data_IF_430218017871
#
_entry.id   IF_430218017871
#
_cell.length_a   1.000
_cell.length_b   1.000
_cell.length_c   1.000
_cell.angle_alpha   90.00
_cell.angle_beta   90.00
_cell.angle_gamma   90.00
#
_symmetry.space_group_name_H-M   'P 1'
#
loop_
_entity.id
_entity.type
_entity.pdbx_description
1 polymer ?
#
# COMPACT_ATOMS: atom_id res chain seq x y z
N UNK A 1 15.87 4.96 -28.08
CA UNK A 1 15.69 5.52 -29.63
C UNK A 1 15.04 3.72 -29.94
N UNK A 2 13.72 3.75 -30.76
CA UNK A 2 13.00 2.65 -30.95
C UNK A 2 13.71 1.63 -31.62
N UNK A 3 13.95 0.38 -31.54
CA UNK A 3 14.57 -0.49 -32.53
C UNK A 3 13.15 -1.17 -33.32
N UNK A 4 13.66 -1.88 -34.46
CA UNK A 4 12.88 -2.45 -35.87
C UNK A 4 12.60 -4.09 -34.79
N UNK A 5 11.47 -4.57 -35.00
CA UNK A 5 11.03 -5.78 -34.63
C UNK A 5 12.01 -7.17 -35.11
N UNK A 6 12.79 -6.61 -35.99
CA UNK A 6 13.77 -7.89 -36.92
C UNK A 6 15.20 -8.01 -35.49
N UNK A 7 14.85 -7.12 -34.75
CA UNK A 7 16.38 -7.04 -33.51
C UNK A 7 15.58 -7.63 -32.90
N UNK A 8 13.75 -8.16 -32.44
CA UNK A 8 13.75 -9.23 -31.47
C UNK A 8 13.95 -10.71 -31.55
N UNK A 9 14.17 -11.12 -33.36
CA UNK A 9 14.29 -12.43 -33.47
C UNK A 9 16.08 -12.44 -32.40
N UNK A 10 16.75 -11.74 -32.79
CA UNK A 10 18.42 -12.27 -32.30
C UNK A 10 17.93 -12.06 -30.43
N UNK A 11 16.86 -11.35 -30.01
CA UNK A 11 17.00 -11.41 -28.36
C UNK A 11 15.90 -13.13 -28.29
N UNK A 12 15.06 -13.20 -29.03
CA UNK A 12 14.51 -14.97 -28.91
C UNK A 12 15.81 -15.70 -29.24
N UNK A 13 16.44 -16.02 -29.80
CA UNK A 13 17.83 -16.72 -30.05
C UNK A 13 18.99 -16.85 -29.30
N UNK A 14 19.06 -15.98 -27.96
CA UNK A 14 20.14 -15.74 -27.38
C UNK A 14 20.06 -17.04 -26.09
N UNK A 15 20.98 -17.42 -26.20
CA UNK A 15 21.01 -18.32 -25.09
C UNK A 15 20.40 -18.41 -23.65
N UNK A 16 19.47 -19.22 -23.26
CA UNK A 16 19.02 -19.57 -22.17
C UNK A 16 17.40 -18.25 -22.40
N UNK A 17 17.45 -17.63 -23.36
CA UNK A 17 15.88 -17.23 -23.81
C UNK A 17 14.67 -18.24 -23.91
N UNK A 18 13.73 -17.95 -22.99
CA UNK A 18 12.43 -18.79 -23.85
C UNK A 18 11.42 -17.72 -24.19
N UNK A 19 11.47 -16.78 -24.25
CA UNK A 19 10.44 -15.87 -24.47
C UNK A 19 10.89 -14.36 -24.69
N UNK A 20 10.15 -13.68 -25.66
CA UNK A 20 10.64 -12.41 -25.37
C UNK A 20 9.39 -11.59 -25.91
N UNK A 21 8.92 -10.31 -25.10
CA UNK A 21 7.95 -9.40 -25.44
C UNK A 21 8.53 -8.06 -25.76
N UNK A 22 8.02 -7.74 -26.77
CA UNK A 22 8.31 -6.03 -27.65
C UNK A 22 7.44 -5.58 -26.34
N UNK A 23 7.68 -3.84 -25.98
CA UNK A 23 7.01 -3.14 -25.45
C UNK A 23 7.32 -1.64 -25.75
N UNK A 24 6.42 -1.12 -26.11
CA UNK A 24 6.69 0.80 -26.81
C UNK A 24 6.04 1.44 -25.56
N UNK A 25 6.60 2.70 -25.14
CA UNK A 25 6.10 3.52 -24.34
C UNK A 25 6.23 4.99 -25.44
N UNK A 26 5.41 5.90 -25.67
CA UNK A 26 5.00 6.73 -26.23
C UNK A 26 4.55 8.03 -25.71
N UNK A 27 5.16 8.95 -25.74
CA UNK A 27 4.86 10.08 -25.16
C UNK A 27 3.72 11.19 -25.56
N UNK A 28 2.59 11.13 -25.01
CA UNK A 28 1.44 12.01 -25.82
C UNK A 28 0.34 12.72 -24.86
N UNK A 29 0.09 14.00 -25.10
CA UNK A 29 -1.12 14.71 -25.13
C UNK A 29 -2.40 14.00 -25.22
N UNK A 30 -3.22 13.65 -24.53
CA UNK A 30 -4.43 13.44 -24.39
C UNK A 30 -5.59 14.60 -24.03
N UNK A 31 -6.31 14.71 -25.29
CA UNK A 31 -6.93 15.93 -25.00
C UNK A 31 -8.51 15.42 -25.68
N UNK A 32 -9.88 16.04 -24.51
CA UNK A 32 -11.34 15.46 -24.81
C UNK A 32 -11.32 16.73 -24.52
N UNK A 33 -12.22 18.01 -25.51
CA UNK A 33 -12.50 18.83 -25.57
C UNK A 33 -11.53 20.01 -24.72
N UNK A 34 -11.87 20.53 -23.41
CA UNK A 34 -11.29 21.21 -22.66
C UNK A 34 -10.47 20.86 -21.82
N UNK A 35 -10.82 19.71 -21.72
CA UNK A 35 -10.06 18.73 -20.80
C UNK A 35 -7.67 18.26 -21.77
N UNK A 36 -7.48 18.31 -21.08
CA UNK A 36 -6.06 17.39 -21.44
C UNK A 36 -5.33 16.70 -20.30
N UNK A 37 -4.64 16.23 -20.38
CA UNK A 37 -3.76 15.41 -19.70
C UNK A 37 -2.27 14.76 -20.83
N UNK A 38 -1.31 15.35 -19.76
CA UNK A 38 0.04 14.75 -20.21
C UNK A 38 0.29 13.34 -19.71
N UNK A 39 0.50 12.71 -21.09
CA UNK A 39 1.12 11.27 -20.41
C UNK A 39 2.23 10.27 -21.39
N UNK A 40 1.71 9.03 -21.48
CA UNK A 40 2.09 8.27 -22.44
C UNK A 40 1.23 7.08 -22.35
N UNK A 41 1.18 6.70 -23.63
CA UNK A 41 0.48 5.45 -24.56
C UNK A 41 1.83 4.03 -24.36
N UNK A 42 1.17 3.14 -23.60
CA UNK A 42 2.18 1.50 -23.59
C UNK A 42 1.17 1.02 -24.45
N UNK A 43 2.47 0.60 -25.77
CA UNK A 43 2.10 -0.20 -26.38
C UNK A 43 2.38 -1.72 -26.22
N UNK A 44 1.77 -2.56 -26.10
CA UNK A 44 2.30 -4.22 -25.32
C UNK A 44 1.48 -4.96 -26.44
N UNK A 45 1.77 -6.38 -26.31
CA UNK A 45 0.86 -7.34 -27.83
C UNK A 45 -0.18 -7.46 -26.81
N UNK A 46 -1.39 -7.79 -27.68
CA UNK A 46 -2.33 -8.04 -27.04
C UNK A 46 -2.27 -9.15 -26.32
N UNK A 47 -1.41 -10.24 -26.31
CA UNK A 47 -1.71 -11.72 -25.94
C UNK A 47 -0.64 -11.93 -24.90
N UNK A 48 0.21 -10.19 -24.59
CA UNK A 48 1.32 -10.29 -23.20
C UNK A 48 1.34 -10.93 -22.12
N UNK A 49 2.02 -12.00 -21.88
CA UNK A 49 2.32 -12.99 -21.08
C UNK A 49 2.71 -12.92 -19.99
N UNK A 50 4.21 -11.70 -20.11
CA UNK A 50 5.58 -11.68 -19.28
C UNK A 50 5.23 -10.10 -18.59
N UNK A 51 4.21 -9.47 -19.07
CA UNK A 51 3.51 -8.13 -18.34
C UNK A 51 2.70 -7.88 -18.26
N UNK A 52 1.54 -8.90 -18.10
CA UNK A 52 0.05 -8.52 -17.91
C UNK A 52 -0.46 -7.44 -17.15
N UNK A 53 -1.63 -7.05 -17.94
CA UNK A 53 -1.61 -5.56 -16.91
C UNK A 53 -2.62 -6.30 -15.77
N UNK A 54 -2.89 -5.55 -14.79
CA UNK A 54 -3.55 -6.64 -13.77
C UNK A 54 -4.43 -4.92 -13.56
N UNK A 55 -5.81 -4.94 -12.94
CA UNK A 55 -6.95 -4.92 -12.39
C UNK A 55 -7.00 -4.53 -10.72
N UNK A 56 -7.62 -3.72 -10.21
CA UNK A 56 -7.43 -3.76 -8.67
C UNK A 56 -8.19 -4.93 -8.15
N UNK A 57 -8.64 -5.70 -8.99
CA UNK A 57 -9.81 -7.17 -8.65
C UNK A 57 -8.40 -7.83 -8.66
N UNK A 58 -7.32 -7.95 -9.60
CA UNK A 58 -6.44 -8.58 -9.57
C UNK A 58 -6.75 -9.52 -11.10
N UNK A 59 -7.93 -9.03 -11.60
CA UNK A 59 -8.33 -9.77 -13.10
C UNK A 59 -7.43 -9.04 -14.44
N UNK A 60 -7.10 -10.05 -15.18
CA UNK A 60 -6.04 -9.27 -15.97
C UNK A 60 -6.66 -8.39 -17.60
N UNK A 61 -5.84 -7.51 -17.42
CA UNK A 61 -6.85 -6.58 -18.39
C UNK A 61 -6.61 -7.45 -20.33
N UNK A 62 -7.54 -7.47 -20.88
CA UNK A 62 -7.14 -7.88 -22.01
C UNK A 62 -6.69 -6.35 -22.68
N UNK A 63 -5.65 -6.26 -24.22
CA UNK A 63 -5.90 -4.99 -24.40
C UNK A 63 -6.12 -5.38 -26.47
N UNK A 64 -7.47 -5.01 -26.64
CA UNK A 64 -8.01 -5.49 -27.88
C UNK A 64 -6.98 -5.14 -28.77
N UNK A 65 -7.38 -5.19 -30.21
CA UNK A 65 -6.57 -4.75 -30.97
C UNK A 65 -6.53 -3.81 -31.95
N UNK A 66 -7.34 -2.78 -31.24
CA UNK A 66 -7.80 -1.49 -31.57
C UNK A 66 -7.94 -0.46 -30.37
N UNK A 67 -7.60 0.52 -30.64
CA UNK A 67 -8.32 1.24 -29.59
C UNK A 67 -7.21 1.70 -28.31
N UNK A 68 -7.68 2.72 -27.71
CA UNK A 68 -7.06 2.93 -26.12
C UNK A 68 -7.67 2.13 -24.90
N UNK A 69 -7.36 1.36 -24.37
CA UNK A 69 -7.43 1.03 -22.57
C UNK A 69 -6.93 2.05 -21.76
N UNK A 70 -8.17 2.86 -21.02
CA UNK A 70 -7.58 3.84 -20.36
C UNK A 70 -7.90 3.42 -18.95
N UNK A 71 -6.75 4.32 -17.94
CA UNK A 71 -7.01 3.77 -16.42
C UNK A 71 -7.99 4.83 -16.16
N UNK A 72 -9.24 4.60 -15.23
CA UNK A 72 -10.71 5.14 -14.99
C UNK A 72 -9.99 6.45 -14.33
N UNK A 73 -8.85 7.04 -13.41
CA UNK A 73 -8.17 7.75 -13.17
C UNK A 73 -7.79 8.54 -14.70
N UNK A 74 -7.72 8.28 -15.67
CA UNK A 74 -7.19 9.38 -16.83
C UNK A 74 -8.61 9.64 -17.18
N UNK A 75 -9.52 8.41 -17.57
CA UNK A 75 -11.03 8.64 -18.11
C UNK A 75 -11.83 9.84 -17.65
N UNK A 76 -11.61 9.80 -16.33
CA UNK A 76 -12.58 10.83 -15.39
C UNK A 76 -11.86 12.43 -15.53
N UNK A 77 -10.33 12.54 -15.23
CA UNK A 77 -9.54 13.61 -15.96
C UNK A 77 -10.17 14.10 -17.21
N UNK A 78 -10.40 13.52 -18.31
CA UNK A 78 -10.60 13.62 -19.62
C UNK A 78 -12.00 14.17 -19.50
N UNK A 79 -13.00 13.35 -18.93
CA UNK A 79 -14.52 12.78 -18.39
C UNK A 79 -14.88 12.50 -19.97
N UNK A 80 -14.11 11.26 -20.37
CA UNK A 80 -14.49 10.07 -21.12
C UNK A 80 -14.85 8.67 -21.15
N UNK A 81 -15.81 8.40 -21.64
CA UNK A 81 -16.27 6.82 -21.50
C UNK A 81 -16.03 5.82 -22.38
N UNK A 82 -16.05 4.64 -22.38
CA UNK A 82 -16.47 3.47 -23.47
C UNK A 82 -17.46 3.91 -24.62
N UNK A 83 -16.47 3.98 -25.79
CA UNK A 83 -16.95 4.70 -26.86
C UNK A 83 -16.65 5.59 -27.37
N UNK A 84 -16.42 6.57 -26.57
CA UNK A 84 -15.66 7.92 -26.27
C UNK A 84 -14.42 8.15 -27.61
N UNK A 85 -14.28 9.44 -27.98
CA UNK A 85 -13.13 9.30 -28.91
C UNK A 85 -12.04 10.58 -28.09
N UNK A 86 -10.48 10.27 -28.31
CA UNK A 86 -9.96 10.74 -27.54
C UNK A 86 -8.87 11.73 -28.15
N UNK A 87 -8.41 12.69 -28.51
CA UNK A 87 -7.30 13.06 -29.95
C UNK A 87 -5.68 12.76 -28.46
N UNK A 88 -5.27 12.35 -29.65
CA UNK A 88 -3.96 11.98 -29.20
C UNK A 88 -3.00 13.10 -29.86
N UNK A 89 -1.85 14.13 -29.24
CA UNK A 89 -0.88 14.34 -30.00
C UNK A 89 0.41 13.86 -29.65
N UNK A 90 0.69 13.25 -30.21
CA UNK A 90 2.19 12.30 -30.06
C UNK A 90 3.23 13.37 -29.87
N UNK A 91 3.98 13.17 -28.89
CA UNK A 91 5.53 13.77 -28.59
C UNK A 91 6.73 13.35 -29.61
N UNK A 92 6.24 12.18 -30.14
CA UNK A 92 7.71 11.43 -30.99
C UNK A 92 7.72 11.74 -32.16
N UNK A 93 8.69 11.31 -33.61
CA UNK A 93 8.83 11.04 -34.50
C UNK A 93 7.84 12.30 -35.42
N UNK A 94 6.94 12.38 -36.05
CA UNK A 94 6.20 13.13 -36.79
C UNK A 94 4.95 13.99 -36.21
N UNK A 95 5.17 13.77 -34.65
CA UNK A 95 3.80 14.16 -34.03
C UNK A 95 2.72 14.49 -34.41
N UNK A 96 2.12 13.40 -34.78
CA UNK A 96 0.88 13.47 -35.10
C UNK A 96 -0.01 13.87 -34.12
N UNK A 97 -1.25 14.42 -34.54
CA UNK A 97 -2.63 14.41 -33.80
C UNK A 97 -3.56 13.74 -34.37
N UNK A 98 -3.98 12.73 -33.47
CA UNK A 98 -4.92 11.10 -33.95
C UNK A 98 -6.11 11.25 -32.92
N UNK A 99 -7.01 10.77 -33.48
CA UNK A 99 -8.46 10.63 -32.44
C UNK A 99 -8.27 8.93 -32.73
N UNK A 100 -8.64 8.60 -31.51
CA UNK A 100 -8.56 7.36 -30.89
C UNK A 100 -9.57 6.99 -30.21
N UNK A 101 -10.75 5.65 -30.35
CA UNK A 101 -11.56 5.32 -29.22
C UNK A 101 -11.17 4.48 -28.22
N UNK A 102 -11.65 5.04 -27.41
CA UNK A 102 -11.38 4.34 -25.91
C UNK A 102 -12.67 3.54 -26.12
N UNK A 103 -11.77 2.17 -26.00
CA UNK A 103 -12.54 0.76 -25.64
C UNK A 103 -12.60 0.07 -24.87
N UNK A 104 -11.65 -0.01 -23.55
CA UNK A 104 -12.13 -0.34 -22.72
C UNK A 104 -11.53 0.78 -20.96
N UNK A 105 -11.86 0.67 -19.60
CA UNK A 105 -11.73 0.98 -18.67
C UNK A 105 -10.99 0.28 -18.17
N UNK A 106 -10.35 0.52 -16.81
CA UNK A 106 -9.84 -0.57 -16.21
C UNK A 106 -9.52 0.45 -14.83
N UNK A 107 -9.29 -0.32 -13.52
CA UNK A 107 -9.47 0.65 -12.46
C UNK A 107 -7.63 0.14 -11.94
N UNK A 108 -6.61 1.00 -11.56
CA UNK A 108 -5.38 0.64 -11.37
C UNK A 108 -4.85 1.81 -9.96
N UNK A 109 -4.39 0.95 -9.24
CA UNK A 109 -3.21 2.02 -8.22
C UNK A 109 -2.70 3.22 -8.22
N UNK A 110 -1.77 2.81 -9.70
CA UNK A 110 -0.58 3.71 -9.35
C UNK A 110 -0.78 4.38 -11.02
N UNK A 111 -0.64 5.91 -10.87
CA UNK A 111 -0.98 6.92 -12.41
C UNK A 111 -1.60 6.94 -13.04
N UNK A 112 -1.79 7.31 -14.47
CA UNK A 112 -2.68 7.44 -15.22
C UNK A 112 -2.55 6.93 -16.77
N UNK A 113 -2.08 5.46 -16.10
CA UNK A 113 -1.65 4.56 -17.65
C UNK A 113 -3.01 4.23 -18.76
N UNK A 114 -2.39 4.38 -20.34
CA UNK A 114 -3.07 4.16 -21.10
C UNK A 114 -2.46 3.17 -21.81
N UNK A 115 -3.41 2.40 -22.11
CA UNK A 115 -2.39 0.83 -23.01
C UNK A 115 -3.12 1.22 -24.52
N UNK A 116 -2.21 0.51 -25.54
CA UNK A 116 -2.66 0.05 -26.75
C UNK A 116 -2.25 -1.36 -27.81
N UNK A 117 -2.34 -2.19 -28.56
CA UNK A 117 -1.94 -3.14 -29.10
C UNK A 117 -0.71 -2.43 -29.67
N UNK A 118 0.28 -2.94 -29.60
CA UNK A 118 1.67 -2.33 -30.20
C UNK A 118 1.68 -2.02 -31.35
N UNK A 119 1.12 -3.26 -32.35
CA UNK A 119 1.23 -3.29 -33.71
C UNK A 119 -0.21 -2.05 -34.23
N UNK A 120 -0.91 -2.10 -33.33
CA UNK A 120 -2.14 -0.84 -33.54
C UNK A 120 -1.52 0.41 -33.30
N UNK A 121 -0.49 0.34 -32.49
CA UNK A 121 0.18 1.89 -32.18
C UNK A 121 1.07 2.00 -33.66
N UNK A 122 1.72 1.08 -33.78
CA UNK A 122 2.70 0.90 -34.78
C UNK A 122 1.92 1.92 -36.16
N UNK A 123 1.00 1.09 -36.47
CA UNK A 123 -0.18 1.26 -37.72
C UNK A 123 -0.48 3.07 -37.44
N UNK A 124 -0.85 3.41 -36.12
CA UNK A 124 -1.61 4.89 -35.81
C UNK A 124 -0.45 5.70 -36.05
N UNK A 125 0.95 5.30 -35.75
CA UNK A 125 1.88 6.06 -36.30
C UNK A 125 2.43 6.34 -37.63
N UNK A 126 2.16 5.73 -38.43
CA UNK A 126 2.70 5.14 -39.87
C UNK A 126 4.35 4.82 -39.61
N UNK A 127 3.95 4.43 -38.99
CA UNK A 127 6.21 4.07 -38.54
C UNK A 127 6.04 2.31 -38.74
N UNK A 128 7.37 1.80 -39.04
CA UNK A 128 7.30 0.25 -38.94
C UNK A 128 7.46 -0.30 -37.51
N UNK A 129 7.22 -1.34 -37.61
CA UNK A 129 7.09 -2.08 -36.43
C UNK A 129 8.24 -2.05 -35.73
N UNK A 130 8.19 -1.54 -34.29
CA UNK A 130 9.25 -1.28 -33.29
C UNK A 130 8.97 -1.03 -32.26
N UNK A 131 10.32 -1.30 -31.20
CA UNK A 131 10.07 -1.48 -29.61
C UNK A 131 10.92 -0.45 -29.56
N UNK A 132 11.10 -0.27 -27.67
CA UNK A 132 11.66 0.15 -27.24
C UNK A 132 12.35 -0.55 -26.05
N UNK A 133 11.45 -1.81 -25.50
CA UNK A 133 12.11 -2.51 -24.40
C UNK A 133 11.63 -4.22 -24.37
N UNK A 134 12.01 -5.20 -24.28
CA UNK A 134 11.99 -6.43 -24.10
C UNK A 134 11.84 -6.74 -22.81
N UNK A 135 10.87 -7.77 -22.60
CA UNK A 135 10.75 -8.23 -21.48
C UNK A 135 11.00 -9.71 -22.07
N UNK A 136 12.25 -10.47 -21.27
CA UNK A 136 12.59 -11.34 -21.50
C UNK A 136 12.46 -12.87 -20.37
N UNK A 137 11.77 -13.81 -20.45
CA UNK A 137 11.91 -14.77 -19.65
C UNK A 137 12.67 -16.20 -20.15
N UNK A 138 13.61 -16.21 -18.71
CA UNK A 138 15.59 -16.51 -19.36
C UNK A 138 15.48 -17.89 -18.16
N UNK A 139 15.78 -18.94 -18.84
CA UNK A 139 16.16 -20.07 -18.01
C UNK A 139 17.41 -19.86 -16.43
N UNK A 140 16.92 -19.91 -15.34
CA UNK A 140 17.86 -19.53 -14.45
C UNK A 140 19.36 -20.08 -14.73
N UNK A 141 19.40 -21.16 -15.26
CA UNK A 141 20.86 -21.80 -15.68
C UNK A 141 21.82 -20.68 -16.70
N UNK A 142 20.84 -20.36 -17.75
CA UNK A 142 21.07 -19.33 -18.95
C UNK A 142 21.53 -18.08 -18.38
N UNK A 143 21.27 -17.70 -17.30
CA UNK A 143 20.93 -16.31 -17.12
C UNK A 143 22.68 -15.04 -16.75
N UNK A 144 23.55 -15.88 -16.18
CA UNK A 144 25.13 -15.46 -15.95
C UNK A 144 25.46 -15.05 -17.52
N UNK A 145 25.49 -16.09 -18.42
CA UNK A 145 25.63 -16.03 -19.76
C UNK A 145 25.03 -14.50 -20.59
N UNK A 146 23.92 -14.62 -20.14
CA UNK A 146 22.76 -13.67 -21.32
C UNK A 146 23.37 -12.25 -20.93
N UNK A 147 23.37 -11.99 -19.53
CA UNK A 147 23.83 -11.26 -18.85
C UNK A 147 25.56 -10.59 -19.09
N UNK A 148 26.08 -11.31 -19.78
CA UNK A 148 27.57 -10.83 -19.97
C UNK A 148 27.41 -10.61 -21.69
N UNK A 149 26.51 -11.16 -22.78
CA UNK A 149 26.36 -11.15 -23.83
C UNK A 149 25.40 -9.77 -24.18
N UNK A 150 24.62 -9.39 -22.97
CA UNK A 150 23.81 -8.19 -22.81
C UNK A 150 24.55 -7.12 -22.92
N UNK A 151 25.79 -7.30 -21.59
CA UNK A 151 26.31 -5.96 -21.63
C UNK A 151 27.33 -5.98 -22.62
N UNK A 152 27.49 -6.77 -23.27
CA UNK A 152 28.65 -6.24 -24.87
C UNK A 152 27.77 -6.00 -26.16
N UNK A 153 26.80 -5.76 -25.65
CA UNK A 153 25.92 -4.79 -26.81
C UNK A 153 25.29 -3.53 -26.59
N UNK A 154 26.02 -2.46 -27.52
CA UNK A 154 26.29 -1.46 -27.56
C UNK A 154 24.88 -0.63 -27.63
N UNK A 155 24.24 -0.78 -27.79
CA UNK A 155 22.45 -0.64 -28.15
C UNK A 155 21.31 -1.16 -26.75
N UNK A 156 22.24 -1.35 -26.15
CA UNK A 156 21.21 -1.79 -24.83
C UNK A 156 21.45 -0.96 -23.89
N UNK A 157 20.86 -0.30 -23.39
CA UNK A 157 20.82 0.95 -22.40
C UNK A 157 20.79 0.16 -20.56
N UNK A 158 20.29 -0.53 -20.71
CA UNK A 158 20.05 -1.22 -19.24
C UNK A 158 19.62 -2.33 -19.42
N UNK A 159 19.72 -3.52 -18.07
CA UNK A 159 18.95 -5.04 -17.91
C UNK A 159 18.30 -4.81 -16.58
N UNK A 160 17.23 -4.87 -16.38
CA UNK A 160 16.43 -5.06 -15.06
C UNK A 160 15.60 -6.49 -14.69
N UNK A 161 16.14 -6.78 -13.74
CA UNK A 161 15.49 -7.78 -13.59
C UNK A 161 14.56 -7.76 -12.39
N UNK A 162 13.52 -8.25 -12.61
CA UNK A 162 11.97 -8.13 -11.76
C UNK A 162 12.30 -8.74 -10.46
N UNK A 163 12.85 -10.02 -10.25
CA UNK A 163 12.96 -10.40 -9.02
C UNK A 163 13.85 -9.28 -8.52
N UNK A 164 15.03 -9.39 -8.64
CA UNK A 164 15.73 -7.80 -7.87
C UNK A 164 15.06 -6.40 -7.57
N UNK A 165 13.92 -6.16 -8.46
CA UNK A 165 13.10 -4.60 -8.37
C UNK A 165 12.26 -5.53 -6.88
N UNK A 166 11.74 -6.24 -7.36
CA UNK A 166 10.78 -6.61 -6.30
C UNK A 166 11.10 -7.12 -4.63
N UNK A 167 12.37 -8.01 -4.92
CA UNK A 167 13.16 -7.75 -3.44
C UNK A 167 13.59 -6.50 -3.07
N UNK A 168 14.51 -5.60 -3.71
CA UNK A 168 14.62 -4.43 -3.21
C UNK A 168 13.59 -3.67 -2.91
N UNK A 169 12.35 -3.66 -3.38
CA UNK A 169 11.33 -3.16 -3.37
C UNK A 169 10.63 -3.70 -1.70
N UNK A 170 10.46 -4.91 -1.77
CA UNK A 170 10.17 -5.63 -0.16
C UNK A 170 11.07 -4.91 0.89
N UNK A 171 12.48 -5.39 0.83
CA UNK A 171 13.25 -4.68 1.79
C UNK A 171 12.96 -3.21 2.16
N UNK A 172 12.89 -2.58 1.07
CA UNK A 172 13.00 -0.99 1.64
C UNK A 172 11.64 -0.62 1.63
N UNK A 173 10.66 -1.26 1.65
CA UNK A 173 9.12 -0.79 2.09
C UNK A 173 8.60 -1.80 3.31
N UNK A 174 9.30 -2.76 3.23
CA UNK A 174 8.42 -3.63 4.18
C UNK A 174 9.54 -3.79 5.41
N UNK A 175 10.63 -3.34 5.45
CA UNK A 175 11.64 -3.43 6.55
C UNK A 175 11.42 -2.05 7.11
N UNK A 176 11.40 -0.74 6.53
CA UNK A 176 11.07 0.54 6.55
C UNK A 176 9.60 0.72 7.64
N UNK A 177 8.48 0.42 6.51
CA UNK A 177 7.01 0.10 7.60
C UNK A 177 7.43 -0.68 8.85
N UNK A 178 7.90 -1.90 8.73
CA UNK A 178 8.33 -2.30 10.18
C UNK A 178 8.57 -2.00 11.38
N UNK A 179 9.79 -0.70 11.06
CA UNK A 179 10.31 0.10 11.89
C UNK A 179 9.26 0.88 12.50
N UNK A 180 8.69 1.42 11.42
CA UNK A 180 7.67 2.99 11.03
C UNK A 180 6.26 2.32 12.33
N UNK A 181 5.99 0.99 12.09
CA UNK A 181 5.03 0.53 13.34
C UNK A 181 5.18 -0.12 14.41
N UNK A 182 6.35 -0.59 14.76
CA UNK A 182 7.38 -1.09 15.48
C UNK A 182 7.44 0.36 16.49
N UNK A 183 7.95 1.39 16.22
CA UNK A 183 8.01 3.06 17.03
C UNK A 183 6.99 3.03 17.59
N UNK A 184 5.60 3.23 16.08
CA UNK A 184 4.39 4.11 16.59
C UNK A 184 4.12 2.87 17.74
N UNK A 185 3.96 1.94 17.81
CA UNK A 185 3.09 0.96 18.52
C UNK A 185 4.06 0.70 19.94
N UNK A 186 4.91 1.02 19.91
CA UNK A 186 6.05 1.13 21.57
C UNK A 186 5.62 2.88 21.87
N UNK A 187 5.73 3.24 21.21
CA UNK A 187 4.75 4.98 21.71
C UNK A 187 3.53 4.94 21.94
N UNK A 188 2.79 4.56 21.64
CA UNK A 188 1.09 4.17 22.07
C UNK A 188 0.78 3.82 22.92
N UNK A 189 2.26 2.67 23.18
CA UNK A 189 1.66 1.83 24.33
C UNK A 189 2.22 2.54 25.83
N UNK A 190 3.00 3.39 25.22
CA UNK A 190 3.86 4.02 26.55
C UNK A 190 2.86 5.27 26.91
N UNK A 191 2.23 5.83 25.81
CA UNK A 191 0.96 7.17 26.46
C UNK A 191 0.40 6.07 26.84
N UNK A 192 -0.67 4.81 26.56
CA UNK A 192 -1.69 4.05 27.46
C UNK A 192 -1.40 3.33 28.38
N UNK A 193 -0.04 3.03 28.46
CA UNK A 193 0.26 2.95 29.99
C UNK A 193 0.43 3.54 30.74
N UNK A 194 0.98 5.05 30.53
CA UNK A 194 0.43 6.65 31.12
C UNK A 194 -1.02 6.59 31.79
N UNK A 195 -1.85 7.19 30.72
CA UNK A 195 -3.23 6.73 30.88
C UNK A 195 -3.53 5.89 31.93
N UNK A 196 -3.27 4.88 31.77
CA UNK A 196 -3.77 3.78 32.38
C UNK A 196 -3.94 3.66 34.12
N UNK A 197 -2.32 3.69 34.50
CA UNK A 197 -1.56 3.81 35.36
C UNK A 197 -1.89 5.31 35.98
N UNK A 198 -1.70 6.26 35.30
CA UNK A 198 -2.51 7.49 36.31
C UNK A 198 -4.13 7.70 36.60
N UNK A 199 -5.29 7.07 36.27
CA UNK A 199 -6.31 6.61 36.11
C UNK A 199 -6.26 6.10 38.04
N UNK A 200 -5.54 4.54 37.22
CA UNK A 200 -5.59 3.93 38.52
C UNK A 200 -5.12 4.33 39.88
N UNK A 201 -4.03 5.22 39.84
CA UNK A 201 -3.73 6.06 40.37
C UNK A 201 -4.36 7.11 41.05
N UNK A 202 -5.11 7.93 40.63
CA UNK A 202 -6.03 8.89 41.04
C UNK A 202 -7.50 8.14 41.64
N UNK A 203 -7.71 7.02 40.88
CA UNK A 203 -8.99 6.48 41.51
C UNK A 203 -8.35 5.80 43.09
N UNK A 204 -7.09 4.80 43.23
CA UNK A 204 -6.62 4.74 44.10
C UNK A 204 -6.45 5.70 45.34
N UNK A 205 -6.24 7.04 44.81
CA UNK A 205 -6.12 8.69 46.11
C UNK A 205 -7.29 8.91 46.31
N UNK A 206 -8.71 8.84 45.93
CA UNK A 206 -9.67 9.24 45.76
C UNK A 206 -10.47 8.20 46.76
N UNK A 207 -10.25 7.13 46.39
CA UNK A 207 -11.12 6.11 47.01
C UNK A 207 -10.49 5.73 48.20
N UNK A 208 -9.26 6.33 48.46
CA UNK A 208 -8.50 5.56 49.89
C UNK A 208 -9.24 5.58 50.93
N UNK A 209 -9.84 6.08 51.61
CA UNK A 209 -10.84 5.94 52.61
C UNK A 209 -12.01 4.90 52.40
N UNK A 210 -12.59 4.44 51.15
CA UNK A 210 -13.57 3.26 51.33
C UNK A 210 -12.83 2.20 51.17
N UNK A 211 -11.49 2.46 50.24
CA UNK A 211 -10.89 0.79 50.44
C UNK A 211 -10.11 0.56 51.59
N UNK A 212 -9.98 1.08 53.14
CA UNK A 212 -9.41 1.66 53.69
C UNK A 212 -10.45 0.47 54.62
N UNK A 213 -11.69 1.25 54.92
CA UNK A 213 -12.73 0.94 55.07
C UNK A 213 -13.39 -0.26 55.06
N UNK A 214 -12.94 -1.01 53.70
CA UNK A 214 -13.65 -2.51 53.46
C UNK A 214 -12.36 -2.93 54.13
N UNK A 215 -11.09 -2.90 54.00
CA UNK A 215 -10.03 -3.61 54.59
C UNK A 215 -10.39 -4.05 56.30
N UNK A 216 -10.76 -2.91 56.75
CA UNK A 216 -11.47 -2.78 58.61
C UNK A 216 -12.61 -4.02 58.63
N UNK A 217 -13.70 -3.90 57.55
CA UNK A 217 -14.30 -4.79 57.27
C UNK A 217 -13.80 -6.36 57.02
N UNK A 218 -12.75 -6.43 56.90
CA UNK A 218 -12.21 -7.65 56.74
C UNK A 218 -11.94 -8.18 55.09
N UNK A 219 -11.85 -7.19 54.53
CA UNK A 219 -11.49 -7.88 53.22
C UNK A 219 -10.12 -7.78 53.05
N UNK A 220 -9.66 -9.31 51.73
CA UNK A 220 -8.44 -9.44 51.64
C UNK A 220 -7.73 -8.10 51.06
N UNK A 221 -6.60 -8.09 50.69
CA UNK A 221 -5.82 -7.09 49.75
C UNK A 221 -6.01 -7.79 48.90
N UNK A 222 -6.07 -8.71 47.96
CA UNK A 222 -6.82 -9.40 46.74
C UNK A 222 -8.03 -8.66 46.49
N UNK A 223 -8.92 -8.67 46.65
CA UNK A 223 -10.55 -8.27 47.01
C UNK A 223 -10.79 -6.95 46.50
N UNK A 224 -9.88 -6.14 47.74
CA UNK A 224 -9.63 -4.73 47.11
C UNK A 224 -8.89 -4.09 45.97
N UNK A 225 -8.02 -4.68 45.54
CA UNK A 225 -7.42 -4.65 44.26
C UNK A 225 -8.39 -5.02 43.11
N UNK A 226 -9.14 -6.24 43.19
CA UNK A 226 -10.05 -6.34 41.87
C UNK A 226 -11.31 -5.92 41.79
N UNK A 227 -11.46 -5.07 43.03
CA UNK A 227 -12.31 -4.16 42.96
C UNK A 227 -12.15 -2.96 41.93
N UNK A 228 -11.21 -2.36 42.19
CA UNK A 228 -9.83 -1.34 41.98
C UNK A 228 -9.83 -1.36 40.68
N UNK A 229 -9.16 -2.60 40.11
CA UNK A 229 -8.78 -2.83 39.06
C UNK A 229 -9.69 -3.38 38.00
N UNK A 230 -10.63 -3.86 38.59
CA UNK A 230 -12.12 -4.23 37.88
C UNK A 230 -12.78 -3.33 37.34
N UNK A 231 -12.86 -1.97 38.01
CA UNK A 231 -13.10 -0.80 37.25
C UNK A 231 -12.60 -0.50 36.16
N UNK A 232 -11.15 -0.23 36.39
CA UNK A 232 -10.13 -0.08 35.27
C UNK A 232 -10.42 -0.47 34.13
N UNK A 233 -10.59 -2.13 34.23
CA UNK A 233 -10.67 -3.29 33.34
C UNK A 233 -11.84 -3.01 32.33
N UNK A 234 -12.85 -2.80 33.12
CA UNK A 234 -14.26 -2.65 32.49
C UNK A 234 -14.37 -1.34 31.43
N UNK A 235 -13.90 -0.46 31.93
CA UNK A 235 -13.59 1.13 31.47
C UNK A 235 -12.71 0.67 29.90
N UNK A 236 -11.63 -0.17 30.28
CA UNK A 236 -10.81 -0.50 29.22
C UNK A 236 -11.74 -0.91 27.94
N UNK A 237 -11.89 -2.35 28.72
CA UNK A 237 -13.18 -3.19 28.06
C UNK A 237 -13.99 -2.37 26.79
N UNK A 238 -15.08 -1.27 27.86
CA UNK A 238 -16.26 -0.49 26.84
C UNK A 238 -14.85 0.72 25.92
N UNK A 239 -13.75 1.20 26.02
CA UNK A 239 -13.10 1.87 25.26
C UNK A 239 -12.55 0.73 24.32
N UNK A 240 -12.31 -0.26 24.00
CA UNK A 240 -12.04 -1.26 23.17
C UNK A 240 -12.58 -0.35 21.90
N UNK A 241 -14.04 -0.81 21.45
CA UNK A 241 -14.70 -0.88 20.52
C UNK A 241 -14.61 0.58 20.08
N UNK A 242 -14.83 1.45 20.86
CA UNK A 242 -14.61 2.86 20.63
C UNK A 242 -13.00 3.37 19.75
N UNK A 243 -12.48 2.77 20.50
CA UNK A 243 -11.05 2.93 20.17
C UNK A 243 -10.59 2.53 18.68
N UNK A 244 -11.32 1.21 18.24
CA UNK A 244 -11.07 0.52 17.06
C UNK A 244 -11.73 1.54 16.00
N UNK A 245 -13.00 1.88 16.17
CA UNK A 245 -14.33 2.90 15.38
C UNK A 245 -13.24 4.07 15.11
N UNK A 246 -12.77 4.53 16.42
CA UNK A 246 -11.83 5.93 16.16
C UNK A 246 -10.67 5.90 14.80
N UNK A 247 -10.52 4.58 15.08
CA UNK A 247 -9.01 4.15 13.98
C UNK A 247 -8.87 3.93 12.83
N UNK A 248 -10.35 3.04 12.79
CA UNK A 248 -11.18 3.05 11.19
C UNK A 248 -11.38 4.32 10.81
N UNK A 249 -12.41 5.15 10.92
CA UNK A 249 -12.29 6.78 11.15
C UNK A 249 -11.35 7.47 10.62
N UNK A 250 -10.19 7.72 10.97
CA UNK A 250 -8.67 7.92 11.07
C UNK A 250 -8.12 7.38 10.03
N UNK A 251 -8.23 6.09 10.05
CA UNK A 251 -7.37 5.27 8.27
C UNK A 251 -8.33 5.43 7.17
N UNK A 252 -9.75 5.79 7.75
CA UNK A 252 -10.76 6.25 6.17
C UNK A 252 -10.21 7.52 5.89
N UNK A 253 -10.00 8.53 6.82
CA UNK A 253 -9.97 10.12 6.42
C UNK A 253 -8.45 10.13 5.84
N UNK A 254 -7.63 9.08 6.36
CA UNK A 254 -6.06 9.27 5.67
C UNK A 254 -6.08 8.92 4.56
N UNK A 255 -6.46 7.84 4.21
CA UNK A 255 -6.89 7.53 3.06
C UNK A 255 -7.49 8.18 2.05
N UNK A 256 -8.41 8.65 2.25
CA UNK A 256 -9.18 9.43 1.29
C UNK A 256 -8.13 10.92 1.03
N UNK A 257 -7.84 11.45 2.12
CA UNK A 257 -7.01 12.57 2.12
C UNK A 257 -5.96 12.38 0.92
N UNK A 258 -4.93 11.53 1.47
CA UNK A 258 -3.58 11.12 0.44
C UNK A 258 -4.27 10.60 -0.85
N UNK A 259 -5.14 10.31 -1.25
CA UNK A 259 -5.39 10.28 -2.46
C UNK A 259 -5.29 11.02 -3.31
N UNK A 260 -3.67 10.95 -4.23
CA UNK A 260 -3.06 11.70 -5.11
C UNK A 260 -3.57 10.95 -6.52
N UNK A 261 -2.78 12.26 -7.61
CA UNK A 261 -3.25 11.40 -9.05
C UNK A 261 -2.08 9.93 -9.18
N UNK A 262 -1.19 10.33 -8.08
CA UNK A 262 0.13 9.34 -8.89
C UNK A 262 -0.16 8.12 -8.03
N UNK A 263 -1.04 7.90 -6.70
CA UNK A 263 -1.04 7.11 -5.86
C UNK A 263 -2.71 6.86 -5.51
N UNK A 264 -3.40 5.96 -5.57
CA UNK A 264 -4.50 5.81 -4.54
C UNK A 264 -4.51 4.89 -4.06
N UNK A 265 -4.18 4.67 -2.23
CA UNK A 265 -4.54 3.86 -1.69
C UNK A 265 -5.13 3.03 -1.45
N UNK A 266 -5.67 1.93 -1.41
CA UNK A 266 -6.61 0.80 -1.11
C UNK A 266 -6.70 1.18 0.15
N UNK A 267 -8.29 1.18 0.42
CA UNK A 267 -9.24 1.23 1.57
C UNK A 267 -8.74 0.09 2.14
N UNK A 268 -8.17 -0.65 2.97
CA UNK A 268 -8.33 -2.11 3.09
C UNK A 268 -7.75 -2.57 4.89
N UNK A 269 -8.32 -2.59 5.90
CA UNK A 269 -7.96 -3.18 7.22
C UNK A 269 -8.32 -4.45 7.33
N UNK A 270 -7.00 -4.93 7.31
CA UNK A 270 -7.44 -6.85 7.65
C UNK A 270 -7.88 -7.18 9.20
N UNK A 271 -9.15 -7.95 9.84
CA UNK A 271 -9.32 -8.48 10.74
C UNK A 271 -8.44 -8.19 11.86
N UNK A 272 -7.20 -8.82 11.37
CA UNK A 272 -6.05 -9.48 12.14
C UNK A 272 -5.25 -8.14 13.04
N UNK A 273 -5.80 -6.78 12.29
CA UNK A 273 -5.17 -5.35 12.64
C UNK A 273 -5.80 -5.19 14.10
N UNK A 274 -7.04 -5.25 14.29
CA UNK A 274 -8.21 -4.80 15.10
C UNK A 274 -7.75 -6.00 16.11
N UNK A 275 -7.78 -7.21 15.92
CA UNK A 275 -7.03 -8.33 16.86
C UNK A 275 -5.92 -7.53 17.93
N UNK A 276 -5.01 -7.73 17.17
CA UNK A 276 -3.69 -7.03 17.72
C UNK A 276 -3.59 -5.78 18.12
N UNK A 277 -4.18 -5.17 17.63
CA UNK A 277 -4.44 -3.41 18.53
C UNK A 277 -4.52 -3.95 19.72
N UNK A 278 -6.09 -4.86 19.87
CA UNK A 278 -6.82 -4.92 21.39
C UNK A 278 -6.05 -5.85 21.93
N UNK A 279 -5.15 -6.85 21.56
CA UNK A 279 -4.35 -7.61 22.42
C UNK A 279 -3.22 -6.54 22.71
N UNK A 280 -2.74 -5.66 22.43
CA UNK A 280 -1.75 -4.54 22.65
C UNK A 280 -2.26 -3.86 24.21
N UNK A 281 -3.73 -3.23 23.61
CA UNK A 281 -4.13 -2.43 24.51
C UNK A 281 -4.48 -3.14 26.07
N UNK A 282 -4.78 -4.47 25.59
CA UNK A 282 -5.10 -5.23 26.84
C UNK A 282 -3.70 -5.78 27.91
N UNK A 283 -2.91 -5.76 26.85
CA UNK A 283 -1.31 -6.25 27.58
C UNK A 283 -0.75 -5.29 28.46
N UNK A 284 -0.92 -3.88 27.71
CA UNK A 284 0.04 -2.97 28.33
C UNK A 284 -1.59 -2.95 29.59
N UNK A 285 -2.43 -2.90 29.46
CA UNK A 285 -3.32 -2.77 30.60
C UNK A 285 -3.19 -4.03 31.48
N UNK A 286 -2.57 -4.87 31.51
CA UNK A 286 -2.13 -5.61 32.24
C UNK A 286 -1.45 -5.60 33.22
N UNK A 287 -0.14 -5.12 32.15
CA UNK A 287 1.29 -4.35 32.96
C UNK A 287 0.80 -3.38 33.90
N UNK A 288 0.21 -2.77 33.58
CA UNK A 288 -0.14 -0.86 34.55
C UNK A 288 -1.15 -1.58 35.51
N UNK A 289 -1.93 -2.88 35.18
CA UNK A 289 -2.73 -3.16 37.00
C UNK A 289 -1.73 -3.75 37.57
N UNK A 290 -0.99 -4.66 37.24
CA UNK A 290 0.36 -5.52 38.07
C UNK A 290 1.15 -4.51 38.97
N UNK A 291 1.78 -3.51 38.33
CA UNK A 291 2.46 -2.18 38.86
C UNK A 291 1.31 -1.72 39.59
N UNK A 292 0.46 -1.28 39.54
CA UNK A 292 -0.69 -0.43 40.54
C UNK A 292 -0.81 -1.13 41.91
N UNK A 293 -0.92 -2.60 41.04
CA UNK A 293 -1.09 -3.93 42.43
C UNK A 293 0.03 -3.84 43.21
N UNK A 294 1.20 -3.92 42.56
CA UNK A 294 2.67 -4.07 43.20
C UNK A 294 2.49 -2.78 44.52
N UNK A 295 2.25 -1.60 44.39
CA UNK A 295 2.20 -0.65 44.91
C UNK A 295 1.18 -0.29 45.89
N UNK A 296 -0.04 -0.51 45.81
CA UNK A 296 -1.11 -0.72 46.59
C UNK A 296 -0.65 -1.67 47.73
N UNK A 297 -0.03 -3.07 47.36
CA UNK A 297 0.50 -4.01 48.27
C UNK A 297 1.60 -3.71 49.45
N UNK A 298 2.21 -2.47 48.77
CA UNK A 298 2.99 -1.48 49.88
C UNK A 298 2.89 -0.04 50.66
N UNK A 299 1.61 0.21 50.46
CA UNK A 299 1.16 0.90 50.79
C UNK A 299 0.20 0.73 52.42
N UNK A 300 0.65 0.98 53.60
CA UNK A 300 -0.19 0.87 54.89
C UNK A 300 -1.31 1.50 55.09
N UNK A 301 -2.50 1.15 54.25
CA UNK A 301 -4.12 1.55 53.84
C UNK A 301 -4.22 2.07 55.13
N UNK A 302 -3.82 1.45 56.84
CA UNK A 302 -4.03 1.66 58.16
C UNK A 302 -3.60 3.12 58.24
N UNK A 303 -2.78 3.52 58.10
CA UNK A 303 -1.63 4.91 57.97
C UNK A 303 -2.46 5.69 57.85
N UNK A 304 -2.86 5.60 56.64
CA UNK A 304 -3.76 6.85 55.77
C UNK A 304 -5.20 7.41 56.96
N UNK A 305 -5.50 6.28 57.35
CA UNK A 305 -7.02 6.39 58.58
C UNK A 305 -6.36 7.37 59.56
N UNK A 306 -4.85 7.07 60.01
CA UNK A 306 -4.13 7.82 60.84
C UNK A 306 -3.88 9.50 61.44
N UNK A 307 -3.16 9.62 59.75
CA UNK A 307 -2.68 11.27 59.71
C UNK A 307 -3.99 12.63 59.08
N UNK A 308 -5.20 11.78 59.53
CA UNK A 308 -5.84 13.59 59.84
C UNK A 308 -7.12 13.86 60.52
N UNK A 309 -6.07 13.54 62.28
CA UNK A 309 -6.87 13.85 63.10
C UNK A 309 -6.12 15.45 63.50
#
# INVERSE_FOLDING_TARGET
EPQSTAALFEFEHMPGVLMAEPARIVSADFRAGPRSHRGAINGVPADAVLQPIYDVSGEIVEVPPGGLVLSTTLAEKLGVGVGDSVWIEVWEGRRPTLRVPVVQLFETYVGTPAYMDIRALDRLLLERPSFQYVSLLVDRAGEPALLTELKNQPKIAGVMFRSAGVETFRKLVGDTLLIYIGFFTAFASALGFGVVYNSARIALSERGRELATLRVLGFSRMEISYILLGEVGLLVFLALPLGCAMGFGLAWLMTTVFNTELYRVPFVIEPSTYGIAMLLALAVTAISAVLVRRRLDRLDLIAVLKTRE
#
